data_IF_638059875961
#
_entry.id   IF_638059875961
#
_cell.length_a   1.000
_cell.length_b   1.000
_cell.length_c   1.000
_cell.angle_alpha   90.00
_cell.angle_beta   90.00
_cell.angle_gamma   90.00
#
_symmetry.space_group_name_H-M   'P 1'
#
loop_
_entity.id
_entity.type
_entity.pdbx_description
1 polymer ?
#
# COMPACT_ATOMS: atom_id res chain seq x y z
N UNK A 1 16.57 4.31 6.48
CA UNK A 1 15.27 5.35 6.87
C UNK A 1 15.87 6.28 6.58
N UNK A 2 14.96 7.04 5.78
CA UNK A 2 14.40 8.51 5.62
C UNK A 2 13.46 8.47 6.05
N UNK A 3 13.45 8.67 7.38
CA UNK A 3 11.56 9.07 7.88
C UNK A 3 10.91 10.67 7.77
N UNK A 4 11.61 11.48 7.43
CA UNK A 4 11.15 12.84 6.46
C UNK A 4 10.35 12.50 5.04
N UNK A 5 10.60 11.73 4.47
CA UNK A 5 9.80 11.16 3.34
C UNK A 5 8.87 10.70 3.02
N UNK A 6 8.34 9.82 4.16
CA UNK A 6 7.13 9.05 4.50
C UNK A 6 6.41 10.20 5.21
N UNK A 7 6.58 10.78 5.94
CA UNK A 7 6.32 12.19 6.74
C UNK A 7 5.25 13.02 5.81
N UNK A 8 6.11 13.30 4.93
CA UNK A 8 5.98 13.58 3.87
C UNK A 8 4.85 13.37 3.22
N UNK A 9 4.86 12.24 2.32
CA UNK A 9 3.78 11.52 1.71
C UNK A 9 2.56 11.37 2.66
N UNK A 10 2.86 11.49 3.81
CA UNK A 10 1.39 11.03 4.48
C UNK A 10 0.76 12.45 4.69
N UNK A 11 1.62 13.84 5.36
CA UNK A 11 0.99 14.98 5.16
C UNK A 11 0.01 15.71 3.66
N UNK A 12 0.90 14.44 2.38
CA UNK A 12 0.17 15.06 1.55
C UNK A 12 -1.63 14.10 1.12
N UNK A 13 -1.35 13.46 1.54
CA UNK A 13 -2.33 12.29 1.37
C UNK A 13 -3.68 12.70 2.35
N UNK A 14 -3.32 12.87 3.63
CA UNK A 14 -3.97 13.43 4.60
C UNK A 14 -4.67 15.18 4.19
N UNK A 15 -3.88 16.14 3.46
CA UNK A 15 -4.77 16.90 2.93
C UNK A 15 -5.37 16.80 1.87
N UNK A 16 -5.21 15.80 1.03
CA UNK A 16 -6.15 15.37 0.13
C UNK A 16 -7.31 14.93 0.30
N UNK A 17 -6.83 14.07 1.49
CA UNK A 17 -7.81 12.51 2.01
C UNK A 17 -9.20 13.21 3.25
N UNK A 18 -8.41 14.20 3.73
CA UNK A 18 -9.73 14.58 4.92
C UNK A 18 -9.52 16.41 4.95
N UNK A 19 -11.12 16.34 4.99
CA UNK A 19 -11.59 17.41 4.80
C UNK A 19 -12.69 17.73 6.35
N UNK A 20 -12.72 18.82 6.34
CA UNK A 20 -14.50 19.22 7.57
C UNK A 20 -15.57 19.63 6.68
N UNK A 21 -16.89 20.00 6.70
CA UNK A 21 -18.04 20.46 6.35
C UNK A 21 -17.50 21.31 5.42
N UNK A 22 -17.97 21.74 4.46
CA UNK A 22 -17.33 23.00 3.40
C UNK A 22 -15.99 23.00 3.01
N UNK A 23 -15.57 21.85 3.37
CA UNK A 23 -14.27 21.46 2.58
C UNK A 23 -14.08 20.68 1.52
N UNK A 24 -14.90 20.13 1.08
CA UNK A 24 -15.09 19.55 -0.32
C UNK A 24 -14.74 20.44 -1.62
N UNK A 25 -14.32 19.37 -2.39
CA UNK A 25 -13.89 20.05 -3.72
C UNK A 25 -12.07 20.30 -3.77
N UNK A 26 -12.40 20.28 -5.36
CA UNK A 26 -10.69 20.51 -5.87
C UNK A 26 -10.06 21.85 -5.51
N UNK A 27 -10.36 22.76 -5.33
CA UNK A 27 -10.45 24.27 -4.86
C UNK A 27 -9.70 24.26 -3.36
N UNK A 28 -10.99 23.61 -2.51
CA UNK A 28 -10.42 23.70 -1.07
C UNK A 28 -9.14 22.82 -0.92
N UNK A 29 -9.18 21.52 -1.62
CA UNK A 29 -7.92 20.66 -1.74
C UNK A 29 -6.69 21.21 -2.43
N UNK A 30 -6.71 22.08 -3.19
CA UNK A 30 -5.76 23.00 -3.69
C UNK A 30 -5.15 23.66 -2.43
N UNK A 31 -5.95 24.23 -1.98
CA UNK A 31 -5.74 25.63 -1.02
C UNK A 31 -4.63 24.48 0.35
N UNK A 32 -5.19 23.35 0.57
CA UNK A 32 -4.83 23.04 1.87
C UNK A 32 -3.65 22.61 1.54
N UNK A 33 -3.11 21.68 -0.06
CA UNK A 33 -2.32 21.36 -0.26
C UNK A 33 -1.01 22.40 -0.25
N UNK A 34 -1.66 23.54 -0.88
CA UNK A 34 -0.52 25.21 -0.72
C UNK A 34 -0.20 25.45 0.47
N UNK A 35 -0.96 25.32 1.58
CA UNK A 35 -0.42 25.34 2.78
C UNK A 35 0.52 24.30 3.43
N UNK A 36 0.68 22.99 2.53
CA UNK A 36 2.09 22.73 2.86
C UNK A 36 3.31 23.03 2.36
N UNK A 37 3.16 23.78 0.95
CA UNK A 37 4.12 24.12 0.56
C UNK A 37 4.34 23.57 -0.28
N UNK A 38 3.43 22.45 -1.10
CA UNK A 38 3.40 21.21 -2.17
C UNK A 38 2.56 22.32 -3.25
N UNK A 39 2.80 21.45 -4.53
CA UNK A 39 2.45 22.24 -6.18
C UNK A 39 0.95 21.66 -5.88
N UNK A 40 -0.14 22.91 -5.72
CA UNK A 40 -1.57 22.80 -5.82
C UNK A 40 -2.24 21.83 -6.74
N UNK A 41 -1.43 21.49 -8.01
CA UNK A 41 -1.75 20.51 -9.55
C UNK A 41 -2.25 18.85 -8.45
N UNK A 42 -1.62 18.65 -7.46
CA UNK A 42 -1.51 17.61 -6.90
C UNK A 42 -3.42 16.85 -6.39
N UNK A 43 -4.03 17.98 -6.14
CA UNK A 43 -5.42 18.10 -6.09
C UNK A 43 -5.83 17.58 -7.32
N UNK A 44 -5.74 17.36 -8.64
CA UNK A 44 -6.02 17.03 -9.59
C UNK A 44 -5.62 15.67 -9.98
N UNK A 45 -4.75 15.32 -9.67
CA UNK A 45 -4.64 13.75 -9.46
C UNK A 45 -4.94 12.96 -8.19
N UNK A 46 -6.15 13.72 -7.02
CA UNK A 46 -6.46 13.10 -5.92
C UNK A 46 -7.55 12.04 -6.02
N UNK A 47 -8.14 11.62 -7.72
CA UNK A 47 -9.08 10.66 -7.87
C UNK A 47 -9.74 9.92 -6.63
N UNK A 48 -9.36 8.64 -7.00
CA UNK A 48 -10.23 8.24 -5.47
C UNK A 48 -9.87 8.16 -3.97
N UNK A 49 -8.85 9.30 -3.83
CA UNK A 49 -8.53 9.66 -2.17
C UNK A 49 -9.54 10.40 -2.01
N UNK A 50 -9.94 11.48 -3.32
CA UNK A 50 -11.19 12.75 -2.44
C UNK A 50 -12.61 12.73 -3.32
N UNK A 51 -13.40 11.54 -2.95
CA UNK A 51 -14.25 11.12 -3.48
C UNK A 51 -15.45 12.11 -3.26
N UNK A 52 -16.24 12.25 -4.05
CA UNK A 52 -17.52 13.40 -3.75
C UNK A 52 -18.07 13.30 -2.34
N UNK A 53 -17.96 13.83 -1.83
CA UNK A 53 -18.90 14.00 -0.11
C UNK A 53 -18.62 15.40 0.44
N UNK A 54 -19.81 15.78 0.97
CA UNK A 54 -19.47 17.09 2.37
C UNK A 54 -18.36 16.85 3.27
N UNK A 55 -18.05 15.44 3.66
CA UNK A 55 -17.23 15.65 4.76
C UNK A 55 -16.33 13.91 4.76
N UNK A 56 -15.16 14.24 5.16
CA UNK A 56 -14.12 12.93 4.99
C UNK A 56 -13.23 12.86 6.13
N UNK A 57 -13.01 11.90 6.84
CA UNK A 57 -12.12 11.50 7.90
C UNK A 57 -10.94 10.55 7.10
N UNK A 58 -9.53 10.75 7.62
CA UNK A 58 -9.10 9.75 6.74
C UNK A 58 -8.19 9.17 8.06
N UNK A 59 -8.01 7.88 7.87
CA UNK A 59 -6.86 7.40 8.59
C UNK A 59 -5.49 6.16 7.91
N UNK A 60 -4.57 7.35 7.94
CA UNK A 60 -3.49 6.45 7.62
C UNK A 60 -2.45 5.00 8.55
N UNK A 61 -3.28 3.60 7.54
CA UNK A 61 -3.11 2.59 8.21
C UNK A 61 -1.09 2.25 8.34
N UNK A 62 -0.78 2.37 7.25
CA UNK A 62 0.26 2.66 7.46
C UNK A 62 1.11 3.48 5.75
N UNK A 63 2.30 3.98 5.86
CA UNK A 63 2.96 4.37 4.91
C UNK A 63 4.71 3.12 4.45
N UNK A 64 4.41 2.89 3.50
CA UNK A 64 5.74 2.02 2.99
C UNK A 64 6.44 2.80 2.26
N UNK A 65 7.56 1.97 1.89
CA UNK A 65 8.36 2.68 0.48
C UNK A 65 7.72 1.15 -0.38
N UNK A 66 7.39 2.29 -1.86
CA UNK A 66 7.25 1.80 -3.20
C UNK A 66 8.66 1.86 -3.77
N UNK A 67 9.97 2.35 -3.18
CA UNK A 67 10.50 2.35 -3.84
C UNK A 67 11.90 3.53 -3.03
N UNK A 68 12.80 4.02 -2.93
CA UNK A 68 13.89 4.75 -2.63
C UNK A 68 15.35 4.79 -3.08
N UNK A 69 15.45 6.08 -3.68
CA UNK A 69 17.06 6.27 -4.56
C UNK A 69 17.91 7.15 -3.60
N UNK A 70 18.55 7.90 -4.18
CA UNK A 70 19.37 9.29 -3.53
C UNK A 70 18.91 10.24 -3.61
N UNK A 71 17.72 10.82 -4.60
CA UNK A 71 17.25 12.15 -5.01
C UNK A 71 15.78 11.64 -5.14
N UNK A 72 15.20 10.47 -5.42
CA UNK A 72 13.86 10.16 -5.41
C UNK A 72 13.24 9.16 -4.52
N UNK A 73 11.98 9.50 -4.65
CA UNK A 73 11.03 8.58 -3.61
C UNK A 73 9.91 8.03 -3.91
N UNK A 74 9.44 6.93 -3.84
CA UNK A 74 7.61 6.32 -3.57
C UNK A 74 7.78 5.74 -2.25
N UNK A 75 6.64 6.61 -1.74
CA UNK A 75 5.80 5.97 -0.71
C UNK A 75 4.46 5.82 -1.09
N UNK A 76 3.99 4.15 -0.30
CA UNK A 76 2.79 3.93 -0.54
C UNK A 76 2.53 4.57 0.47
N UNK A 77 1.24 5.37 0.94
CA UNK A 77 0.20 5.82 1.94
C UNK A 77 -0.95 4.89 2.09
N UNK A 78 -0.84 3.38 2.65
CA UNK A 78 -2.56 2.97 2.53
C UNK A 78 -3.00 3.75 3.49
N UNK A 79 -4.56 3.67 3.09
CA UNK A 79 -5.84 4.51 3.90
C UNK A 79 -6.87 3.87 3.93
N UNK A 80 -7.42 4.25 5.33
CA UNK A 80 -9.21 3.87 5.18
C UNK A 80 -9.42 5.14 5.57
N UNK A 81 -10.84 5.51 4.55
CA UNK A 81 -11.33 6.48 4.91
C UNK A 81 -13.26 6.63 5.05
N UNK A 82 -13.44 8.00 6.14
CA UNK A 82 -14.47 7.56 5.84
C UNK A 82 -15.78 8.54 5.45
N UNK A 83 -16.44 8.57 4.86
CA UNK A 83 -16.94 9.93 4.00
C UNK A 83 -18.57 10.03 4.53
N UNK A 84 -18.93 11.08 4.63
CA UNK A 84 -20.29 11.85 5.23
C UNK A 84 -21.31 11.76 4.08
N UNK A 85 -22.21 11.53 4.01
CA UNK A 85 -23.09 12.23 3.11
C UNK A 85 -24.22 13.01 3.81
N UNK A 86 -24.95 14.21 2.78
CA UNK A 86 -25.62 15.24 2.85
C UNK A 86 -26.77 14.57 4.20
N UNK A 87 -27.22 13.62 3.86
CA UNK A 87 -28.35 12.55 4.69
C UNK A 87 -27.85 12.25 6.25
N UNK A 88 -26.25 12.23 6.10
CA UNK A 88 -26.16 11.96 7.31
C UNK A 88 -25.18 10.24 7.49
N UNK A 89 -25.16 9.49 6.25
CA UNK A 89 -24.98 8.53 6.08
C UNK A 89 -23.38 8.39 6.33
N UNK A 90 -22.91 7.35 6.95
CA UNK A 90 -21.20 7.34 6.57
C UNK A 90 -21.00 6.22 5.83
N UNK A 91 -20.26 6.45 4.68
CA UNK A 91 -19.48 5.46 3.77
C UNK A 91 -18.25 4.99 4.87
N UNK A 92 -17.97 3.77 4.53
CA UNK A 92 -16.44 3.28 4.78
C UNK A 92 -15.76 3.35 3.71
N UNK A 93 -14.50 3.48 3.34
CA UNK A 93 -13.41 3.11 1.99
C UNK A 93 -12.30 3.40 2.18
N UNK A 94 -11.05 3.79 0.91
CA UNK A 94 -10.14 4.75 1.92
C UNK A 94 -9.18 3.35 0.16
N UNK A 95 -8.12 3.76 0.13
CA UNK A 95 -7.70 3.36 -1.33
C UNK A 95 -5.67 3.55 -0.46
N UNK A 96 -4.83 2.92 -1.57
CA UNK A 96 -3.11 2.75 -1.46
C UNK A 96 -3.25 4.01 -2.16
N UNK A 97 -2.16 5.11 -1.99
CA UNK A 97 -1.89 5.75 -2.81
C UNK A 97 -0.17 6.04 -2.95
N UNK A 98 -0.13 5.61 -4.22
CA UNK A 98 1.25 5.72 -4.75
C UNK A 98 2.27 7.74 -4.70
N UNK A 99 2.82 7.84 -3.51
CA UNK A 99 3.34 8.88 -3.41
C UNK A 99 4.41 9.50 -4.10
N UNK A 100 4.76 10.00 -5.29
CA UNK A 100 6.02 10.31 -5.64
C UNK A 100 6.84 11.33 -5.25
N UNK A 101 7.75 11.34 -5.04
CA UNK A 101 8.89 12.47 -4.09
C UNK A 101 10.29 12.72 -4.96
N UNK A 102 10.79 14.11 -4.44
CA UNK A 102 11.89 14.45 -4.86
C UNK A 102 12.55 14.57 -3.81
N UNK A 103 13.76 14.37 -3.91
CA UNK A 103 15.12 15.27 -2.48
C UNK A 103 15.10 16.65 -2.81
N UNK A 104 14.59 17.36 -1.86
CA UNK A 104 14.53 18.82 -1.34
C UNK A 104 14.99 19.67 -0.38
N UNK A 105 15.65 20.91 -0.18
CA UNK A 105 15.81 21.52 0.89
C UNK A 105 14.73 22.35 1.20
N UNK A 106 14.51 22.38 2.60
CA UNK A 106 14.72 22.12 3.70
C UNK A 106 14.00 20.52 3.79
N UNK A 107 13.20 20.18 3.15
CA UNK A 107 12.01 18.97 2.80
C UNK A 107 12.15 18.27 1.63
N UNK A 108 12.07 16.89 1.66
CA UNK A 108 11.28 16.43 0.49
C UNK A 108 10.08 16.99 -0.75
N UNK A 109 9.76 17.14 -1.43
CA UNK A 109 9.17 17.63 -2.35
C UNK A 109 8.22 16.31 -3.15
N UNK A 110 6.55 16.92 -2.68
CA UNK A 110 5.24 15.59 -3.45
C UNK A 110 5.47 15.88 -5.31
N UNK A 111 5.91 15.27 -6.28
CA UNK A 111 5.87 15.71 -7.22
C UNK A 111 4.98 14.67 -8.08
N UNK A 112 4.43 13.66 -7.09
CA UNK A 112 3.11 12.82 -7.74
C UNK A 112 2.46 12.64 -6.71
N UNK A 113 1.12 12.04 -6.63
CA UNK A 113 0.12 11.22 -6.35
C UNK A 113 -0.61 9.98 -7.44
N UNK A 114 -1.01 8.89 -7.21
CA UNK A 114 -1.50 8.03 -7.93
C UNK A 114 -2.45 7.26 -6.71
N UNK A 115 -3.16 7.62 -6.82
CA UNK A 115 -4.24 6.73 -5.87
C UNK A 115 -4.31 5.40 -6.50
N UNK A 116 -4.79 4.38 -5.80
CA UNK A 116 -5.33 2.73 -6.91
C UNK A 116 -6.40 3.00 -7.26
N UNK A 117 -6.41 2.20 -8.39
CA UNK A 117 -7.56 1.91 -9.15
C UNK A 117 -8.24 0.66 -9.38
N UNK A 118 -8.70 0.17 -8.45
CA UNK A 118 -8.37 -1.52 -8.34
C UNK A 118 -9.85 -2.22 -9.56
N UNK A 119 -10.52 -1.30 -9.91
CA UNK A 119 -11.54 -1.51 -10.99
C UNK A 119 -13.02 -2.03 -10.53
N UNK A 120 -13.98 -2.23 -11.03
CA UNK A 120 -15.46 -3.11 -11.06
C UNK A 120 -14.87 -4.08 -10.31
N UNK A 121 -15.51 -4.32 -9.04
CA UNK A 121 -15.77 -5.77 -8.77
C UNK A 121 -16.21 -6.95 -9.75
N UNK A 122 -15.63 -7.84 -9.95
CA UNK A 122 -16.08 -9.20 -10.96
C UNK A 122 -17.44 -9.49 -10.40
N UNK A 123 -18.28 -9.85 -11.47
CA UNK A 123 -19.34 -10.40 -11.83
C UNK A 123 -19.36 -12.03 -10.84
N UNK A 124 -18.33 -12.41 -11.23
CA UNK A 124 -17.87 -14.04 -10.74
C UNK A 124 -16.48 -14.27 -9.88
N UNK A 125 -16.15 -13.66 -9.13
CA UNK A 125 -15.13 -13.89 -8.33
C UNK A 125 -14.21 -15.02 -8.12
N UNK A 126 -13.38 -15.92 -8.11
CA UNK A 126 -13.26 -17.01 -7.73
C UNK A 126 -12.73 -17.55 -6.22
N UNK A 127 -13.27 -18.45 -6.22
CA UNK A 127 -13.40 -19.03 -4.66
C UNK A 127 -12.39 -18.58 -3.70
N UNK A 128 -11.53 -18.64 -3.76
CA UNK A 128 -10.16 -17.87 -3.27
C UNK A 128 -10.09 -16.90 -2.80
N UNK A 129 -10.62 -15.73 -3.36
CA UNK A 129 -11.32 -14.61 -2.62
C UNK A 129 -11.83 -14.44 -2.04
N UNK A 130 -13.45 -14.97 -1.76
CA UNK A 130 -14.06 -15.45 -0.83
C UNK A 130 -13.41 -15.65 0.27
N UNK A 131 -12.31 -16.29 0.68
CA UNK A 131 -11.93 -17.06 1.41
C UNK A 131 -11.32 -16.05 1.88
N UNK A 132 -10.65 -15.43 1.35
CA UNK A 132 -9.56 -14.36 1.79
C UNK A 132 -10.30 -13.15 2.21
N UNK A 133 -11.30 -13.17 1.72
CA UNK A 133 -11.85 -12.01 2.18
C UNK A 133 -12.26 -12.44 3.82
N UNK A 134 -12.82 -13.43 4.16
CA UNK A 134 -13.46 -13.98 5.42
C UNK A 134 -12.64 -14.61 6.48
N UNK A 135 -11.35 -14.40 6.04
CA UNK A 135 -10.23 -14.75 6.99
C UNK A 135 -10.00 -14.10 7.76
N UNK A 136 -9.88 -14.42 9.40
CA UNK A 136 -9.73 -13.21 10.15
C UNK A 136 -8.35 -12.97 10.61
N UNK A 137 -7.13 -13.77 9.95
CA UNK A 137 -5.54 -13.66 10.06
C UNK A 137 -5.31 -13.04 8.75
N UNK A 138 -6.21 -12.55 8.53
CA UNK A 138 -6.16 -11.57 6.91
C UNK A 138 -5.92 -10.34 7.39
N UNK A 139 -6.09 -9.46 7.77
CA UNK A 139 -6.32 -8.16 8.24
C UNK A 139 -5.87 -7.16 6.25
N UNK A 140 -6.86 -6.90 5.46
CA UNK A 140 -6.92 -6.27 4.51
C UNK A 140 -6.54 -4.48 4.47
N UNK A 141 -6.48 -3.85 3.76
CA UNK A 141 -6.90 -2.41 3.41
C UNK A 141 -8.25 -2.00 2.95
N UNK A 142 -8.09 -1.38 2.47
CA UNK A 142 -10.02 -1.41 1.53
C UNK A 142 -9.08 -1.14 -0.04
N UNK A 143 -8.38 -0.77 0.09
CA UNK A 143 -7.97 -0.98 -1.60
C UNK A 143 -7.11 -2.34 -1.86
N UNK A 144 -6.74 -3.15 -1.23
CA UNK A 144 -6.09 -4.39 -0.95
C UNK A 144 -7.35 -5.51 -1.51
N UNK A 145 -8.73 -5.21 -0.44
CA UNK A 145 -9.85 -5.53 -0.48
C UNK A 145 -10.39 -5.57 -2.01
N UNK A 146 -10.75 -4.43 -2.31
CA UNK A 146 -11.26 -4.25 -3.64
C UNK A 146 -10.70 -4.64 -4.99
N UNK A 147 -8.90 -4.85 -4.78
CA UNK A 147 -7.90 -5.65 -6.27
C UNK A 147 -8.75 -6.72 -5.91
N UNK A 148 -8.96 -7.23 -4.85
CA UNK A 148 -9.62 -8.57 -4.55
C UNK A 148 -10.96 -9.12 -5.42
N UNK A 149 -11.33 -8.28 -4.82
CA UNK A 149 -13.01 -8.28 -5.71
C UNK A 149 -13.00 -7.83 -6.88
N UNK A 150 -11.99 -7.04 -7.51
CA UNK A 150 -11.98 -6.51 -9.11
C UNK A 150 -11.19 -8.11 -9.46
N UNK A 151 -11.06 -9.04 -9.31
CA UNK A 151 -10.32 -10.81 -9.62
C UNK A 151 -9.35 -10.53 -10.57
N UNK A 152 -8.83 -9.42 -10.44
CA UNK A 152 -7.41 -9.02 -10.89
C UNK A 152 -6.00 -9.71 -10.30
N UNK A 153 -6.47 -10.54 -9.38
CA UNK A 153 -5.56 -10.72 -8.76
C UNK A 153 -5.43 -12.74 -8.71
N UNK A 154 -3.91 -13.04 -9.23
CA UNK A 154 -3.86 -14.38 -9.53
C UNK A 154 -3.65 -15.35 -8.13
N UNK A 155 -4.42 -16.63 -8.36
CA UNK A 155 -4.56 -17.69 -7.52
C UNK A 155 -4.07 -18.08 -6.76
N UNK A 156 -2.36 -18.46 -7.09
CA UNK A 156 -1.74 -18.42 -6.27
C UNK A 156 -0.93 -17.31 -5.14
N UNK A 157 -1.44 -15.65 -5.00
CA UNK A 157 -1.41 -14.94 -4.17
C UNK A 157 -2.62 -15.27 -3.40
N UNK A 158 -3.32 -15.60 -3.79
CA UNK A 158 -4.87 -16.13 -2.75
C UNK A 158 -4.16 -16.83 -1.61
N UNK A 159 -3.81 -18.17 -2.70
CA UNK A 159 -3.85 -19.56 -1.91
C UNK A 159 -2.31 -19.47 -0.84
N UNK A 160 -1.50 -18.77 -1.41
CA UNK A 160 -0.16 -18.13 -0.50
C UNK A 160 -1.13 -17.51 1.04
N UNK A 161 -1.29 -16.45 0.48
CA UNK A 161 -2.24 -15.88 1.76
C UNK A 161 -3.07 -16.58 2.61
N UNK A 162 -3.79 -17.15 2.29
CA UNK A 162 -4.56 -18.36 2.99
C UNK A 162 -3.72 -19.43 4.01
N UNK A 163 -2.36 -20.20 3.04
CA UNK A 163 -1.46 -20.93 3.41
C UNK A 163 -0.73 -20.77 5.21
N UNK A 164 -0.10 -18.77 4.97
CA UNK A 164 0.37 -17.86 5.75
C UNK A 164 -0.40 -17.63 6.49
N UNK A 165 -1.49 -17.10 6.64
CA UNK A 165 -2.74 -17.15 7.45
C UNK A 165 -3.06 -18.72 8.66
N UNK A 166 -2.10 -19.54 8.10
CA UNK A 166 -2.70 -20.68 8.86
C UNK A 166 -1.53 -20.54 10.06
N UNK A 167 -0.20 -20.62 10.11
CA UNK A 167 0.97 -19.93 11.13
C UNK A 167 0.59 -18.67 11.46
N UNK A 168 0.43 -17.50 10.73
CA UNK A 168 0.51 -16.09 11.49
C UNK A 168 -0.66 -15.16 11.45
N UNK A 169 -0.93 -13.84 11.47
CA UNK A 169 -1.82 -12.78 11.54
C UNK A 169 -1.08 -11.91 10.83
N UNK A 170 -1.51 -11.52 9.37
CA UNK A 170 -1.29 -11.13 7.89
C UNK A 170 -1.56 -9.93 8.71
N UNK A 171 -0.97 -8.23 8.23
CA UNK A 171 -1.48 -7.46 7.91
C UNK A 171 -0.80 -6.86 6.97
N UNK A 172 -1.84 -6.70 5.80
CA UNK A 172 -1.52 -6.30 4.25
C UNK A 172 -1.43 -4.87 3.95
N UNK A 173 -0.79 -4.32 3.54
CA UNK A 173 -0.49 -2.73 2.76
C UNK A 173 -1.38 -2.95 1.54
N UNK A 174 -0.60 -3.32 0.68
CA UNK A 174 -0.96 -3.21 -0.96
C UNK A 174 -0.70 -4.75 -2.20
N UNK A 175 -1.57 -4.77 -2.25
CA UNK A 175 -2.25 -6.14 -3.76
C UNK A 175 -1.45 -5.81 -4.69
N UNK A 176 -2.46 -5.25 -5.22
CA UNK A 176 -2.18 -4.65 -6.90
C UNK A 176 -2.20 -3.23 -7.28
N UNK A 177 -3.33 -2.47 -6.89
CA UNK A 177 -3.40 -1.15 -7.52
C UNK A 177 -2.99 -0.49 -6.08
N UNK A 178 -2.29 0.75 -6.53
CA UNK A 178 -1.85 1.80 -5.50
C UNK A 178 -0.11 1.78 -5.44
N UNK A 179 0.52 0.43 -6.34
CA UNK A 179 1.57 0.65 -6.49
C UNK A 179 2.14 0.95 -7.74
N UNK A 180 3.64 1.44 -7.61
CA UNK A 180 4.72 1.39 -9.08
C UNK A 180 4.30 0.01 -9.78
N UNK A 181 4.35 0.64 -11.68
CA UNK A 181 3.60 0.06 -12.38
C UNK A 181 5.47 -1.01 -12.72
N UNK A 182 6.48 0.04 -12.45
CA UNK A 182 7.06 -0.70 -12.80
C UNK A 182 8.11 -0.84 -11.26
N UNK A 183 9.41 -1.40 -11.28
CA UNK A 183 10.45 -1.22 -10.04
C UNK A 183 11.03 -0.65 -10.08
N UNK A 184 10.62 0.70 -8.72
CA UNK A 184 11.05 2.04 -8.40
C UNK A 184 12.33 2.24 -9.39
N UNK A 185 12.45 3.09 -10.41
CA UNK A 185 14.10 3.52 -10.85
C UNK A 185 14.20 3.00 -11.51
N UNK A 186 13.67 1.66 -12.38
CA UNK A 186 13.13 1.33 -13.11
C UNK A 186 12.56 1.12 -14.40
N UNK A 187 13.04 0.05 -15.56
CA UNK A 187 11.84 -0.49 -16.78
C UNK A 187 11.57 -1.69 -16.40
N UNK A 188 11.85 -2.58 -14.99
CA UNK A 188 11.35 -3.72 -14.97
C UNK A 188 9.92 -3.91 -14.23
N UNK A 189 9.08 -4.31 -15.10
CA UNK A 189 8.00 -4.48 -14.52
C UNK A 189 7.48 -5.53 -13.10
N UNK A 190 6.62 -4.17 -12.49
CA UNK A 190 6.51 -4.78 -11.15
C UNK A 190 5.60 -5.96 -11.01
N UNK A 191 5.55 -6.87 -9.89
CA UNK A 191 4.21 -8.03 -10.00
C UNK A 191 3.04 -7.63 -9.30
N UNK A 192 3.19 -6.15 -8.92
CA UNK A 192 2.20 -5.96 -8.30
C UNK A 192 0.89 -5.52 -9.40
N UNK A 193 0.98 -4.28 -9.90
CA UNK A 193 -0.10 -4.12 -11.15
C UNK A 193 -0.90 -5.57 -11.79
N UNK A 194 0.32 -6.56 -11.61
CA UNK A 194 -0.02 -7.62 -12.92
C UNK A 194 -1.24 -8.83 -11.76
N UNK A 195 -1.29 -8.50 -10.53
CA UNK A 195 -2.06 -8.94 -9.44
C UNK A 195 -1.25 -10.44 -9.31
N UNK A 196 0.20 -10.41 -8.87
CA UNK A 196 1.24 -11.64 -8.73
C UNK A 196 2.16 -11.06 -7.57
N UNK A 197 1.48 -10.43 -6.93
CA UNK A 197 2.29 -10.03 -5.53
C UNK A 197 1.13 -9.42 -4.57
N UNK A 198 1.89 -9.70 -3.03
CA UNK A 198 0.96 -8.94 -2.28
C UNK A 198 2.35 -8.35 -0.91
N UNK A 199 1.56 -7.60 -0.29
CA UNK A 199 3.28 -6.68 0.98
C UNK A 199 3.05 -6.95 2.46
N UNK A 200 3.15 -7.18 3.31
CA UNK A 200 2.86 -7.05 4.69
C UNK A 200 3.73 -6.18 5.62
N UNK A 201 3.37 -5.71 6.06
CA UNK A 201 3.71 -4.83 7.36
C UNK A 201 3.92 -4.97 8.61
N UNK A 202 2.86 -6.07 8.57
CA UNK A 202 2.95 -6.32 10.49
C UNK A 202 2.54 -8.00 9.92
N UNK A 203 3.39 -8.44 11.04
CA UNK A 203 2.89 -9.85 11.11
C UNK A 203 2.96 -10.15 12.63
N UNK A 204 1.59 -10.93 13.11
CA UNK A 204 1.16 -11.17 14.35
C UNK A 204 1.06 -10.35 14.93
N UNK A 205 0.66 -8.96 14.34
CA UNK A 205 0.53 -7.80 15.15
C UNK A 205 1.93 -7.06 15.69
N UNK A 206 2.98 -7.45 14.98
CA UNK A 206 4.44 -6.56 15.33
C UNK A 206 4.74 -5.78 13.82
N UNK A 207 4.76 -4.87 13.59
CA UNK A 207 5.40 -4.07 12.57
C UNK A 207 6.87 -4.57 11.90
N UNK A 208 6.77 -4.76 10.42
CA UNK A 208 8.42 -5.21 10.24
C UNK A 208 9.28 -4.38 10.81
N UNK A 209 9.17 -3.13 10.51
CA UNK A 209 9.63 -1.92 10.30
C UNK A 209 10.61 -1.68 12.19
N UNK A 210 9.46 -2.44 13.11
CA UNK A 210 9.71 -1.80 14.38
C UNK A 210 10.68 -3.05 14.93
N UNK A 211 11.95 -2.19 15.57
CA UNK A 211 13.40 -2.92 16.21
C UNK A 211 13.32 -3.65 17.13
N UNK A 212 11.77 -3.70 18.13
CA UNK A 212 11.33 -4.81 18.92
C UNK A 212 10.96 -5.78 18.45
N UNK A 213 10.56 -6.09 16.59
CA UNK A 213 10.18 -7.02 16.34
C UNK A 213 10.79 -8.14 16.23
N UNK A 214 10.66 -9.35 16.27
CA UNK A 214 11.54 -10.63 16.64
C UNK A 214 12.16 -11.07 15.21
N UNK A 215 13.75 -10.36 14.85
CA UNK A 215 13.84 -11.00 13.66
C UNK A 215 13.71 -12.40 13.18
N UNK A 216 13.77 -13.43 14.20
CA UNK A 216 13.47 -15.10 13.87
C UNK A 216 12.15 -14.77 13.45
N UNK A 217 10.70 -14.18 14.03
CA UNK A 217 9.32 -13.93 13.28
C UNK A 217 9.53 -13.47 11.72
N UNK A 218 10.33 -12.53 11.31
CA UNK A 218 10.26 -11.79 10.00
C UNK A 218 11.04 -13.24 9.15
N UNK A 219 12.29 -13.94 9.46
CA UNK A 219 12.80 -14.71 9.19
C UNK A 219 12.14 -15.97 8.66
N UNK A 220 11.41 -16.68 9.93
CA UNK A 220 10.60 -17.43 9.34
C UNK A 220 9.63 -17.37 8.23
N UNK A 221 8.59 -16.25 8.46
CA UNK A 221 7.47 -15.81 7.64
C UNK A 221 8.33 -15.61 6.32
N UNK A 222 9.59 -15.12 6.23
CA UNK A 222 9.91 -15.02 4.99
C UNK A 222 10.17 -16.22 4.27
N UNK A 223 10.66 -17.19 4.76
CA UNK A 223 11.10 -18.78 4.63
C UNK A 223 10.04 -19.81 3.92
N UNK A 224 8.31 -18.94 4.64
CA UNK A 224 7.42 -19.89 5.25
C UNK A 224 6.68 -19.19 3.55
N UNK A 225 6.77 -17.80 3.14
CA UNK A 225 6.24 -17.41 1.87
C UNK A 225 6.90 -18.07 1.02
N UNK A 226 8.29 -18.53 0.56
CA UNK A 226 8.87 -19.12 -0.10
C UNK A 226 8.35 -20.33 -0.23
N UNK A 227 8.49 -20.84 0.86
CA UNK A 227 7.47 -22.30 0.66
C UNK A 227 5.87 -22.85 0.44
N UNK A 228 5.01 -21.21 0.34
CA UNK A 228 4.25 -21.13 -0.26
C UNK A 228 3.92 -20.57 -1.63
N UNK A 229 5.25 -20.65 -2.65
CA UNK A 229 5.42 -20.79 -3.63
C UNK A 229 6.05 -19.23 -4.55
N UNK A 230 6.05 -18.76 -3.35
CA UNK A 230 6.79 -17.32 -3.86
C UNK A 230 8.47 -17.59 -4.69
N UNK A 231 8.32 -16.81 -5.58
CA UNK A 231 9.71 -17.16 -6.27
C UNK A 231 10.57 -15.88 -5.98
N UNK A 232 9.48 -14.83 -5.42
CA UNK A 232 10.17 -13.85 -5.00
C UNK A 232 10.23 -13.27 -3.77
N UNK A 233 11.01 -13.14 -2.59
CA UNK A 233 10.50 -12.24 -0.96
C UNK A 233 11.70 -11.54 -0.87
N UNK A 234 11.37 -10.21 -0.76
CA UNK A 234 11.47 -9.38 -0.21
C UNK A 234 11.41 -8.85 1.34
N UNK A 235 12.62 -8.35 1.96
CA UNK A 235 12.19 -8.02 3.30
C UNK A 235 13.62 -7.45 4.09
N UNK A 236 13.58 -7.31 5.37
CA UNK A 236 14.73 -6.31 6.05
C UNK A 236 15.93 -7.50 6.16
N UNK A 237 15.82 -8.69 6.19
CA UNK A 237 16.49 -9.73 6.61
C UNK A 237 17.06 -9.95 5.44
N UNK A 238 18.69 -10.27 5.56
CA UNK A 238 19.22 -11.14 4.54
C UNK A 238 19.33 -12.53 4.84
N UNK A 239 18.85 -13.30 4.23
CA UNK A 239 18.61 -14.95 4.63
C UNK A 239 18.83 -15.71 3.05
N UNK A 240 19.60 -16.42 3.33
CA UNK A 240 20.20 -18.08 2.46
C UNK A 240 18.86 -18.91 1.85
N UNK A 241 18.99 -18.85 0.54
CA UNK A 241 17.88 -19.71 -0.45
C UNK A 241 18.56 -19.80 -1.23
N UNK A 242 17.54 -20.69 -2.46
CA UNK A 242 17.59 -21.13 -3.79
C UNK A 242 18.11 -20.22 -4.31
N UNK A 243 19.35 -19.38 -5.12
CA UNK A 243 19.08 -19.02 -6.20
C UNK A 243 18.79 -17.07 -5.48
N UNK A 244 18.05 -16.67 -6.38
CA UNK A 244 18.11 -15.13 -5.94
C UNK A 244 16.26 -15.13 -5.45
N UNK A 245 15.93 -16.19 -4.48
CA UNK A 245 14.68 -16.34 -4.05
C UNK A 245 14.50 -15.36 -3.26
N UNK A 246 15.38 -15.08 -2.17
CA UNK A 246 15.64 -13.97 -0.97
C UNK A 246 16.45 -12.74 -1.61
N UNK A 247 15.59 -11.38 -1.45
CA UNK A 247 16.56 -10.32 -1.70
C UNK A 247 15.77 -9.24 -0.52
N UNK A 248 17.04 -8.19 -0.08
CA UNK A 248 16.85 -7.02 0.54
C UNK A 248 17.24 -5.55 0.31
N UNK A 249 16.79 -4.92 0.32
CA UNK A 249 17.03 -3.82 -0.23
C UNK A 249 16.76 -2.43 0.83
N UNK A 250 17.00 -1.18 0.44
CA UNK A 250 16.56 0.20 1.21
C UNK A 250 15.33 0.35 1.16
N UNK A 251 14.39 -0.34 0.08
CA UNK A 251 12.81 -0.18 0.17
C UNK A 251 12.44 -1.23 0.62
N UNK A 252 12.59 -2.02 0.69
CA UNK A 252 12.40 -3.65 1.47
C UNK A 252 12.19 -3.74 3.31
N UNK A 253 13.12 -2.00 3.86
CA UNK A 253 13.71 -2.57 5.16
C UNK A 253 11.94 -2.02 6.15
N UNK A 254 11.27 -2.46 6.01
CA UNK A 254 9.35 -1.87 6.26
C UNK A 254 8.40 -2.77 6.04
N UNK A 255 8.52 -3.72 5.10
CA UNK A 255 7.56 -4.23 4.87
C UNK A 255 8.67 -5.61 4.38
N UNK A 256 7.56 -7.14 3.99
CA UNK A 256 8.00 -8.33 3.37
C UNK A 256 7.72 -8.16 2.09
N UNK A 257 7.73 -8.25 1.29
CA UNK A 257 7.29 -8.54 -0.72
C UNK A 257 7.05 -9.65 -1.13
N UNK A 258 6.10 -10.15 -1.29
CA UNK A 258 6.02 -11.68 -1.64
C UNK A 258 5.19 -12.15 -3.00
N UNK A 259 6.84 -12.06 -4.34
CA UNK A 259 5.84 -12.38 -5.44
C UNK A 259 5.98 -13.53 -6.10
N UNK A 260 5.11 -13.74 -7.51
CA UNK A 260 5.27 -14.89 -8.05
C UNK A 260 4.97 -14.95 -9.25
N UNK A 261 5.40 -15.68 -9.86
CA UNK A 261 5.66 -15.77 -11.31
C UNK A 261 4.87 -16.10 -12.60
N UNK A 262 3.60 -16.99 -12.32
CA UNK A 262 2.78 -17.60 -12.83
C UNK A 262 1.48 -16.74 -13.13
#
# INVERSE_FOLDING_TARGET
MQPDVKRRAVEAVAALGAWPPGGQGTEAARARVAALGLPPALADAAGPLAPAAPEASLEVVDAQYGGILADSASVLVVCRQWTRASDGSVAEGGTTVDVRLSRAEPRWTVTGVHPGEPGPAAASPAPAVARVLAEPRIELPPGAAADLRAGGVHDSVLEAMLRLAGPYRLSVSVVRSGHPLDVFGTTRPSDHPLGRAFDVWRIDGLAVVDPATPRRLVESFMRDAAAAGSYNVGGPVAIEGVGNQFFTDDTHHDHVHIGFDH
#
